data_IF_307771701184
#
_entry.id   IF_307771701184
#
_cell.length_a   1.000
_cell.length_b   1.000
_cell.length_c   1.000
_cell.angle_alpha   90.00
_cell.angle_beta   90.00
_cell.angle_gamma   90.00
#
_symmetry.space_group_name_H-M   'P 1'
#
loop_
_entity.id
_entity.type
_entity.pdbx_description
1 polymer ?
#
# COMPACT_ATOMS: atom_id res chain seq x y z
N UNK A 1 11.02 -31.54 8.45
CA UNK A 1 11.35 -30.33 7.34
C UNK A 1 11.10 -30.97 5.92
N UNK A 2 9.91 -30.45 5.33
CA UNK A 2 10.05 -30.78 3.96
C UNK A 2 10.78 -29.82 3.72
N UNK A 3 11.30 -30.59 2.09
CA UNK A 3 12.19 -29.52 1.30
C UNK A 3 11.86 -28.03 1.08
N UNK A 4 10.58 -28.18 0.77
CA UNK A 4 9.80 -26.60 0.54
C UNK A 4 9.89 -25.50 1.50
N UNK A 5 9.70 -26.03 3.30
CA UNK A 5 9.79 -25.45 4.42
C UNK A 5 10.91 -25.23 4.45
N UNK A 6 12.54 -25.85 4.32
CA UNK A 6 13.88 -25.63 4.58
C UNK A 6 14.35 -24.52 2.88
N UNK A 7 14.04 -24.58 1.85
CA UNK A 7 13.98 -24.00 0.77
C UNK A 7 13.01 -22.04 1.03
N UNK A 8 12.00 -22.11 1.64
CA UNK A 8 11.39 -20.93 1.98
C UNK A 8 12.49 -20.70 3.22
N UNK A 9 12.83 -20.83 4.21
CA UNK A 9 13.13 -20.23 5.38
C UNK A 9 14.82 -19.87 5.41
N UNK A 10 15.36 -21.04 3.83
CA UNK A 10 16.40 -20.17 3.80
C UNK A 10 16.33 -18.91 2.91
N UNK A 11 15.09 -18.78 2.00
CA UNK A 11 14.98 -17.54 1.42
C UNK A 11 14.52 -16.43 1.76
N UNK A 12 13.93 -16.81 2.56
CA UNK A 12 13.86 -15.57 4.26
C UNK A 12 15.00 -14.74 4.78
N UNK A 13 15.77 -16.27 5.44
CA UNK A 13 16.81 -15.75 6.39
C UNK A 13 18.24 -15.40 4.80
N UNK A 14 18.01 -15.46 3.86
CA UNK A 14 18.85 -14.58 2.96
C UNK A 14 18.45 -13.36 2.77
N UNK A 15 17.19 -13.09 2.08
CA UNK A 15 16.84 -11.80 2.15
C UNK A 15 16.78 -11.16 3.39
N UNK A 16 16.03 -11.54 4.78
CA UNK A 16 16.86 -10.77 5.40
C UNK A 16 18.42 -10.16 5.57
N UNK A 17 19.27 -10.71 5.51
CA UNK A 17 20.59 -10.84 5.66
C UNK A 17 21.32 -9.92 4.53
N UNK A 18 20.40 -9.77 3.15
CA UNK A 18 20.95 -9.14 2.14
C UNK A 18 20.49 -8.26 1.63
N UNK A 19 19.06 -7.75 1.84
CA UNK A 19 17.88 -7.20 0.89
C UNK A 19 17.61 -5.56 2.30
N UNK A 20 18.44 -4.77 1.79
CA UNK A 20 17.83 -3.60 2.26
C UNK A 20 16.50 -3.22 2.80
N UNK A 21 15.96 -2.18 4.16
CA UNK A 21 14.91 -1.93 4.38
C UNK A 21 14.51 -0.98 2.73
N UNK A 22 13.19 -1.02 2.57
CA UNK A 22 12.62 -0.50 1.54
C UNK A 22 13.18 1.07 1.30
N UNK A 23 13.19 1.78 2.30
CA UNK A 23 13.45 3.12 1.94
C UNK A 23 14.85 3.36 1.91
N UNK A 24 15.90 2.57 2.11
CA UNK A 24 17.22 2.88 1.81
C UNK A 24 17.26 2.26 0.43
N UNK A 25 16.31 1.53 -0.24
CA UNK A 25 16.18 0.71 -1.33
C UNK A 25 15.83 2.04 -2.28
N UNK A 26 14.63 2.89 -1.70
CA UNK A 26 14.42 3.85 -2.15
C UNK A 26 15.33 5.03 -2.35
N UNK A 27 16.41 5.39 -0.98
CA UNK A 27 17.50 6.20 -1.62
C UNK A 27 18.58 5.75 -2.17
N UNK A 28 19.25 4.43 -2.47
CA UNK A 28 19.43 3.96 -3.24
C UNK A 28 19.17 4.29 -4.67
N UNK A 29 18.34 4.00 -5.30
CA UNK A 29 17.72 4.12 -6.97
C UNK A 29 17.56 5.47 -6.43
N UNK A 30 17.42 6.62 -6.05
CA UNK A 30 17.45 8.18 -6.25
C UNK A 30 18.60 8.51 -6.12
N UNK A 31 19.66 7.77 -5.49
CA UNK A 31 21.13 8.18 -5.67
C UNK A 31 21.99 7.76 -7.36
N UNK A 32 21.14 6.67 -7.52
CA UNK A 32 21.85 6.18 -9.51
C UNK A 32 20.98 6.95 -10.15
N UNK A 33 19.32 7.33 -10.01
CA UNK A 33 19.11 7.99 -11.05
C UNK A 33 19.73 9.50 -10.84
N UNK A 34 20.04 9.97 -10.04
CA UNK A 34 20.68 11.35 -9.80
C UNK A 34 22.37 11.19 -10.34
N UNK A 35 22.73 9.98 -10.60
CA UNK A 35 24.02 9.61 -10.83
C UNK A 35 23.70 9.16 -12.31
N UNK A 36 23.07 9.00 -13.44
CA UNK A 36 22.56 8.72 -14.54
C UNK A 36 21.89 9.86 -15.32
N UNK A 37 20.97 10.59 -14.19
CA UNK A 37 21.20 12.30 -14.99
C UNK A 37 22.83 13.12 -15.46
N UNK A 38 23.39 12.90 -14.46
CA UNK A 38 24.60 13.45 -14.68
C UNK A 38 25.39 12.91 -16.01
N UNK A 39 25.69 11.20 -15.42
CA UNK A 39 26.67 10.68 -16.38
C UNK A 39 26.25 10.64 -17.73
N UNK A 40 24.71 10.13 -18.25
CA UNK A 40 24.02 9.77 -19.40
C UNK A 40 23.31 11.08 -20.12
N UNK A 41 22.85 11.42 -18.92
CA UNK A 41 22.17 12.93 -19.70
C UNK A 41 22.57 14.76 -19.68
N UNK A 42 24.16 14.24 -18.84
CA UNK A 42 24.73 15.16 -19.08
C UNK A 42 24.27 16.63 -18.73
N UNK A 43 23.65 16.25 -17.27
CA UNK A 43 23.01 17.06 -16.40
C UNK A 43 24.17 18.10 -15.30
N UNK A 44 23.83 18.99 -15.23
CA UNK A 44 24.45 19.58 -14.15
C UNK A 44 23.65 19.12 -13.05
N UNK A 45 24.93 19.50 -11.50
CA UNK A 45 24.14 19.23 -10.29
C UNK A 45 23.29 20.16 -9.80
N UNK A 46 23.23 21.12 -10.12
CA UNK A 46 21.87 21.86 -10.04
C UNK A 46 20.41 21.86 -10.32
N UNK A 47 20.86 21.74 -11.94
CA UNK A 47 19.55 20.84 -12.48
C UNK A 47 18.83 19.79 -12.01
N UNK A 48 20.09 19.50 -12.23
CA UNK A 48 19.70 17.51 -11.16
C UNK A 48 18.39 17.85 -9.83
N UNK A 49 19.47 18.51 -9.08
CA UNK A 49 18.48 19.17 -7.48
C UNK A 49 17.22 19.70 -7.99
N UNK A 50 17.41 20.41 -9.15
CA UNK A 50 15.89 21.18 -9.44
C UNK A 50 14.76 20.21 -10.10
N UNK A 51 15.06 19.50 -10.84
CA UNK A 51 14.23 18.35 -11.28
C UNK A 51 14.15 17.28 -9.89
N UNK A 52 14.52 16.88 -9.25
CA UNK A 52 14.18 16.00 -7.93
C UNK A 52 13.20 17.00 -6.96
N UNK A 53 13.63 18.35 -6.53
CA UNK A 53 12.78 18.97 -6.21
C UNK A 53 11.61 19.56 -6.51
N UNK A 54 11.36 19.20 -7.89
CA UNK A 54 9.95 19.98 -9.07
C UNK A 54 9.45 18.55 -8.81
N UNK A 55 9.82 17.23 -8.57
CA UNK A 55 9.14 15.84 -8.78
C UNK A 55 8.20 15.93 -7.41
N UNK A 56 8.99 16.04 -6.49
CA UNK A 56 7.99 16.03 -5.51
C UNK A 56 6.54 16.19 -5.06
N UNK A 57 7.05 17.57 -5.97
CA UNK A 57 5.47 18.16 -5.64
C UNK A 57 4.47 17.92 -7.02
N UNK A 58 4.93 17.10 -8.00
CA UNK A 58 4.37 16.58 -8.46
C UNK A 58 3.68 15.51 -8.89
N UNK A 59 3.70 14.62 -7.71
CA UNK A 59 2.86 13.44 -7.37
C UNK A 59 1.87 13.49 -6.03
N UNK A 60 2.02 14.78 -5.66
CA UNK A 60 1.48 14.80 -4.02
C UNK A 60 0.18 14.15 -4.02
N UNK A 61 -0.90 14.98 -4.79
CA UNK A 61 -1.92 14.37 -4.85
C UNK A 61 -2.28 12.56 -5.52
N UNK A 62 -1.34 12.16 -6.36
CA UNK A 62 -1.63 10.88 -6.35
C UNK A 62 -1.35 10.23 -5.10
N UNK A 63 -0.25 10.87 -4.37
CA UNK A 63 0.33 10.36 -3.38
C UNK A 63 -0.61 10.34 -2.06
N UNK A 64 -1.52 11.39 -1.97
CA UNK A 64 -2.19 11.11 -1.09
C UNK A 64 -3.37 10.29 -1.34
N UNK A 65 -4.24 10.06 -2.56
CA UNK A 65 -5.38 9.09 -3.06
C UNK A 65 -4.66 7.61 -2.61
N UNK A 66 -3.58 7.76 -3.27
CA UNK A 66 -2.99 5.92 -2.54
C UNK A 66 -2.72 5.98 -1.24
N UNK A 67 -2.02 6.97 -0.68
CA UNK A 67 -2.30 6.89 0.78
C UNK A 67 -3.59 6.58 1.80
N UNK A 68 -4.21 7.61 1.17
CA UNK A 68 -6.09 7.24 1.28
C UNK A 68 -6.38 6.33 1.38
N UNK A 69 -6.85 5.71 0.01
CA UNK A 69 -7.15 4.35 -0.37
C UNK A 69 -6.47 2.90 0.28
N UNK A 70 -5.26 3.36 0.73
CA UNK A 70 -4.61 2.47 2.03
C UNK A 70 -5.27 2.10 3.46
N UNK A 71 -5.18 3.36 3.90
CA UNK A 71 -6.04 4.36 4.98
C UNK A 71 -7.40 3.25 5.19
N UNK A 72 -8.26 3.88 4.03
CA UNK A 72 -9.65 3.31 4.46
C UNK A 72 -9.85 2.47 4.17
N UNK A 73 -9.11 1.50 3.30
CA UNK A 73 -9.51 0.02 2.68
C UNK A 73 -8.63 -0.74 4.57
N UNK A 74 -7.64 -0.42 5.06
CA UNK A 74 -7.70 -0.71 6.31
C UNK A 74 -8.75 -0.59 7.46
N UNK A 75 -9.53 1.09 7.44
CA UNK A 75 -10.45 1.08 8.55
C UNK A 75 -11.94 0.00 7.88
N UNK A 76 -12.18 0.24 6.95
CA UNK A 76 -12.95 -0.48 6.28
C UNK A 76 -13.08 -2.13 6.46
N UNK A 77 -11.67 -2.51 6.40
CA UNK A 77 -11.50 -4.03 6.67
C UNK A 77 -11.97 -4.22 8.36
N UNK A 78 -11.23 -2.94 9.46
CA UNK A 78 -11.20 -3.43 10.45
C UNK A 78 -12.99 -3.20 10.88
N UNK A 79 -13.49 -2.95 9.87
CA UNK A 79 -14.84 -2.68 10.62
C UNK A 79 -15.96 -4.02 11.12
N UNK A 80 -16.58 -3.62 12.08
CA UNK A 80 -17.16 -4.71 13.10
C UNK A 80 -18.23 -5.69 12.33
N UNK A 81 -18.43 -5.26 10.93
CA UNK A 81 -19.36 -5.99 10.03
C UNK A 81 -18.60 -6.60 9.02
N UNK A 82 -17.51 -6.40 8.42
CA UNK A 82 -16.58 -6.50 7.47
C UNK A 82 -15.85 -7.19 8.11
N UNK A 83 -15.60 -7.71 9.64
CA UNK A 83 -14.91 -8.41 10.07
C UNK A 83 -15.24 -9.37 10.43
N UNK A 84 -16.44 -9.64 10.87
CA UNK A 84 -17.81 -10.82 10.93
C UNK A 84 -17.41 -11.96 9.93
N UNK A 85 -17.70 -11.12 8.68
CA UNK A 85 -18.00 -11.47 7.18
C UNK A 85 -16.37 -12.32 7.01
N UNK A 86 -15.28 -11.54 6.94
CA UNK A 86 -13.92 -11.87 6.64
C UNK A 86 -13.60 -13.39 7.63
N UNK A 87 -13.56 -13.37 8.93
CA UNK A 87 -13.70 -14.28 9.79
C UNK A 87 -14.53 -15.54 9.43
N UNK A 88 -15.68 -15.46 9.12
CA UNK A 88 -16.65 -16.45 8.43
C UNK A 88 -16.23 -17.12 7.59
N UNK A 89 -15.52 -15.84 6.54
CA UNK A 89 -14.61 -16.56 5.27
C UNK A 89 -13.25 -17.15 5.25
N UNK A 90 -12.68 -16.75 6.65
CA UNK A 90 -11.56 -17.23 7.00
C UNK A 90 -11.37 -18.58 7.38
N UNK A 91 -12.56 -19.08 8.26
CA UNK A 91 -13.01 -19.85 8.86
C UNK A 91 -13.41 -21.22 8.13
N UNK A 92 -13.97 -20.99 6.58
CA UNK A 92 -14.46 -21.72 5.86
C UNK A 92 -13.13 -22.42 5.09
N UNK A 93 -12.19 -20.98 4.95
CA UNK A 93 -10.84 -21.60 3.88
C UNK A 93 -9.83 -22.32 5.02
N UNK A 94 -10.13 -22.06 6.56
CA UNK A 94 -9.60 -22.83 7.32
C UNK A 94 -10.02 -24.77 7.37
N UNK A 95 -11.34 -24.61 7.55
CA UNK A 95 -11.69 -25.77 7.51
C UNK A 95 -11.54 -26.44 6.12
N UNK A 96 -11.33 -26.11 5.03
CA UNK A 96 -10.60 -26.81 3.57
C UNK A 96 -9.22 -27.02 3.86
N UNK A 97 -8.39 -25.84 4.60
CA UNK A 97 -6.99 -26.34 4.90
C UNK A 97 -7.03 -27.69 5.77
N UNK A 98 -7.66 -27.51 6.87
CA UNK A 98 -7.98 -28.66 8.15
C UNK A 98 -8.44 -29.69 7.24
N UNK A 99 -9.25 -29.58 6.69
CA UNK A 99 -9.68 -31.21 5.89
C UNK A 99 -8.24 -31.77 4.56
N UNK A 100 -7.66 -30.84 4.31
CA UNK A 100 -6.71 -30.84 3.50
C UNK A 100 -5.66 -31.66 4.20
N UNK A 101 -5.64 -30.87 5.75
CA UNK A 101 -4.68 -31.72 6.66
C UNK A 101 -4.49 -33.03 7.18
N UNK A 102 -6.31 -32.92 7.68
CA UNK A 102 -6.59 -34.42 7.80
C UNK A 102 -7.03 -35.39 6.66
N UNK A 103 -6.31 -35.14 5.57
CA UNK A 103 -6.31 -35.71 4.39
C UNK A 103 -4.90 -36.66 4.03
N UNK A 104 -4.12 -35.51 4.84
CA UNK A 104 -2.31 -35.46 4.81
C UNK A 104 -1.77 -36.43 5.93
N UNK A 105 -0.87 -37.90 5.25
CA UNK A 105 -0.59 -38.68 6.39
C UNK A 105 0.34 -38.19 7.27
N UNK A 106 0.38 -38.40 8.55
CA UNK A 106 0.68 -37.37 9.24
C UNK A 106 2.49 -38.15 9.62
N UNK A 107 3.30 -37.27 9.94
CA UNK A 107 4.36 -37.03 10.59
C UNK A 107 4.81 -35.33 10.83
N UNK A 108 4.42 -35.46 12.26
CA UNK A 108 4.02 -34.22 13.15
C UNK A 108 5.81 -33.37 13.85
N UNK A 109 6.49 -32.90 12.68
CA UNK A 109 7.98 -32.33 13.29
C UNK A 109 7.99 -30.96 12.57
N UNK A 110 6.96 -30.30 11.67
CA UNK A 110 7.09 -29.19 11.36
C UNK A 110 6.22 -28.14 11.28
N UNK A 111 5.15 -28.34 12.87
CA UNK A 111 4.26 -27.19 13.00
C UNK A 111 4.99 -26.14 13.41
N UNK A 112 5.18 -24.53 12.68
CA UNK A 112 5.36 -23.25 13.26
C UNK A 112 4.57 -22.82 14.34
N UNK A 113 4.61 -23.33 15.49
CA UNK A 113 3.84 -22.76 16.89
C UNK A 113 4.22 -21.45 16.61
N UNK A 114 3.18 -19.95 16.59
CA UNK A 114 3.52 -18.93 16.91
C UNK A 114 3.67 -18.96 18.50
N UNK A 115 4.83 -18.50 18.91
CA UNK A 115 4.88 -18.74 20.56
C UNK A 115 4.01 -18.04 21.67
N UNK A 116 3.03 -18.00 22.38
CA UNK A 116 2.40 -16.85 23.11
C UNK A 116 3.34 -15.85 23.18
N UNK A 117 4.16 -14.87 22.93
CA UNK A 117 4.49 -14.32 22.84
C UNK A 117 4.47 -13.33 21.92
N UNK A 118 4.54 -14.01 20.41
CA UNK A 118 4.08 -13.10 18.99
C UNK A 118 3.16 -13.62 19.40
N UNK A 119 1.76 -14.47 19.64
CA UNK A 119 0.66 -13.98 19.36
C UNK A 119 0.09 -12.43 20.43
N UNK A 120 0.42 -12.84 21.22
CA UNK A 120 0.86 -11.46 22.37
C UNK A 120 1.33 -10.23 21.57
N UNK A 121 1.93 -10.35 20.83
CA UNK A 121 2.82 -9.12 20.35
C UNK A 121 2.04 -8.82 19.20
N UNK A 122 1.19 -9.70 18.27
CA UNK A 122 -0.39 -8.77 17.65
C UNK A 122 -1.45 -8.83 18.36
N UNK A 123 -1.56 -8.87 19.83
CA UNK A 123 -2.30 -8.67 20.93
C UNK A 123 -2.05 -7.06 21.48
N UNK A 124 -1.28 -6.74 21.82
CA UNK A 124 -0.04 -5.72 22.42
C UNK A 124 -0.26 -4.71 21.53
N UNK A 125 -0.66 -4.17 20.21
CA UNK A 125 -1.49 -2.92 20.32
C UNK A 125 -2.33 -2.65 20.88
N UNK A 126 -2.04 -1.91 22.30
CA UNK A 126 -2.62 -1.38 23.11
C UNK A 126 -3.65 -0.04 22.59
N UNK A 127 -4.95 -0.45 23.37
CA UNK A 127 -5.91 -0.14 22.03
C UNK A 127 -5.22 1.71 22.41
N UNK A 128 -5.38 2.68 21.67
CA UNK A 128 -5.16 3.95 21.96
C UNK A 128 -6.00 4.42 22.78
N UNK A 129 -4.93 5.38 24.01
CA UNK A 129 -6.00 5.86 25.21
C UNK A 129 -7.10 6.28 25.17
N UNK A 130 -8.40 6.27 25.70
CA UNK A 130 -9.17 6.75 25.99
C UNK A 130 -9.34 8.03 26.21
N UNK A 131 -9.70 8.47 24.70
CA UNK A 131 -9.89 10.12 24.88
C UNK A 131 -11.27 10.46 25.76
N UNK A 132 -11.29 11.23 26.87
CA UNK A 132 -12.03 11.70 27.93
C UNK A 132 -12.43 12.67 27.88
N UNK A 133 -13.49 12.94 26.87
CA UNK A 133 -14.46 14.12 26.61
C UNK A 133 -14.75 15.13 27.46
N UNK A 134 -14.25 16.83 27.36
CA UNK A 134 -14.48 17.57 28.62
C UNK A 134 -16.02 17.89 29.07
N UNK A 135 -17.13 17.42 27.86
CA UNK A 135 -18.13 17.79 28.16
C UNK A 135 -19.36 16.62 27.39
N UNK A 136 -20.22 16.79 27.86
CA UNK A 136 -21.62 15.69 27.34
C UNK A 136 -22.25 16.02 25.45
N UNK A 137 -21.81 17.38 25.70
CA UNK A 137 -22.23 17.24 24.08
C UNK A 137 -20.88 17.16 23.13
N UNK A 138 -20.04 17.09 23.19
CA UNK A 138 -18.23 16.24 22.94
C UNK A 138 -18.47 14.97 22.74
N UNK A 139 -19.20 14.17 24.22
CA UNK A 139 -19.53 12.98 24.10
C UNK A 139 -20.49 12.51 22.88
N UNK A 140 -21.31 13.17 22.96
CA UNK A 140 -22.27 12.93 21.90
C UNK A 140 -21.97 12.88 21.11
N UNK A 141 -21.25 13.89 20.31
CA UNK A 141 -21.07 14.07 18.98
C UNK A 141 -20.19 12.53 18.54
N UNK A 142 -19.16 12.17 19.51
CA UNK A 142 -18.02 11.55 19.57
C UNK A 142 -18.74 10.17 19.00
N UNK A 143 -20.02 10.19 20.10
CA UNK A 143 -20.59 8.32 19.68
C UNK A 143 -21.86 8.60 18.81
N UNK A 144 -22.06 9.53 18.47
CA UNK A 144 -23.33 9.59 17.49
C UNK A 144 -22.83 9.19 15.71
N UNK A 145 -23.92 7.56 15.49
CA UNK A 145 -23.98 7.10 14.57
C UNK A 145 -24.05 8.15 13.22
N UNK A 146 -25.32 9.00 13.74
CA UNK A 146 -25.62 9.70 12.95
C UNK A 146 -24.87 10.45 11.89
N UNK A 147 -23.32 11.16 12.62
CA UNK A 147 -22.90 11.95 12.00
C UNK A 147 -22.27 11.11 11.30
N UNK A 148 -21.56 9.94 11.39
CA UNK A 148 -20.83 8.95 10.33
C UNK A 148 -21.97 8.72 8.98
N UNK A 149 -23.24 8.48 9.29
CA UNK A 149 -24.34 8.14 8.26
C UNK A 149 -24.60 8.96 7.35
N UNK A 150 -24.72 10.53 8.29
CA UNK A 150 -24.52 11.70 7.69
C UNK A 150 -23.48 11.95 6.56
N UNK A 151 -22.23 12.19 7.08
CA UNK A 151 -21.13 12.18 6.51
C UNK A 151 -20.54 11.18 5.38
N UNK A 152 -21.25 10.00 5.51
CA UNK A 152 -20.87 8.48 4.54
C UNK A 152 -22.09 9.32 3.32
N UNK A 153 -23.25 9.12 3.86
CA UNK A 153 -24.51 9.30 2.73
C UNK A 153 -24.25 10.73 1.96
N UNK A 154 -23.07 12.19 2.17
CA UNK A 154 -23.28 12.81 1.57
C UNK A 154 -22.00 12.37 0.37
N UNK A 155 -20.93 11.71 0.75
CA UNK A 155 -20.21 10.95 -0.07
C UNK A 155 -20.88 10.35 -0.61
N UNK A 156 -21.71 9.50 -1.02
CA UNK A 156 -22.48 8.38 -1.64
C UNK A 156 -23.15 9.24 -2.52
N UNK A 157 -24.39 10.34 -2.10
CA UNK A 157 -25.36 10.73 -2.92
C UNK A 157 -24.09 11.87 -3.80
N UNK A 158 -22.98 12.48 -3.26
CA UNK A 158 -21.23 13.46 -4.55
C UNK A 158 -21.38 11.96 -5.64
N UNK A 159 -20.79 10.71 -5.44
CA UNK A 159 -20.56 9.91 -6.43
C UNK A 159 -21.93 9.23 -7.11
N UNK A 160 -23.03 8.99 -6.46
CA UNK A 160 -24.23 8.74 -7.82
C UNK A 160 -23.90 10.17 -8.62
N UNK A 161 -24.20 10.98 -8.08
CA UNK A 161 -24.13 12.25 -9.06
C UNK A 161 -23.53 12.68 -9.58
N UNK A 162 -22.26 12.25 -9.62
CA UNK A 162 -20.78 12.50 -10.23
C UNK A 162 -20.80 11.29 -11.69
N UNK A 163 -21.38 9.75 -11.30
CA UNK A 163 -21.55 8.75 -12.16
C UNK A 163 -22.59 9.21 -13.02
N UNK A 164 -23.55 9.89 -12.58
CA UNK A 164 -24.93 10.35 -13.61
C UNK A 164 -24.29 11.19 -15.12
N UNK A 165 -23.78 11.94 -13.91
CA UNK A 165 -23.44 13.30 -14.88
C UNK A 165 -22.08 13.08 -15.77
N UNK A 166 -21.07 12.59 -15.55
CA UNK A 166 -19.67 11.96 -15.86
C UNK A 166 -19.20 10.43 -16.15
N UNK A 167 -20.20 9.56 -16.23
CA UNK A 167 -19.92 7.94 -16.12
C UNK A 167 -19.63 7.64 -15.09
N UNK A 168 -19.98 5.87 -15.17
CA UNK A 168 -19.23 5.06 -13.90
C UNK A 168 -17.50 4.84 -14.24
N UNK A 169 -16.72 5.28 -15.01
CA UNK A 169 -15.46 5.02 -15.00
C UNK A 169 -14.70 4.99 -13.79
N UNK A 170 -14.20 4.06 -13.16
CA UNK A 170 -13.50 4.16 -11.72
C UNK A 170 -12.26 4.75 -11.85
N UNK A 171 -12.93 6.63 -11.06
CA UNK A 171 -10.86 7.12 -11.11
C UNK A 171 -10.82 7.02 -10.14
N UNK A 172 -9.02 7.09 -9.12
CA UNK A 172 -9.26 7.36 -7.68
C UNK A 172 -9.64 8.45 -7.03
N UNK A 173 -10.44 9.76 -7.57
CA UNK A 173 -11.20 9.87 -6.44
C UNK A 173 -12.74 9.33 -6.32
N UNK A 174 -12.94 8.82 -7.54
CA UNK A 174 -14.21 7.80 -6.92
C UNK A 174 -14.11 6.76 -6.16
N UNK A 175 -13.13 6.00 -6.44
CA UNK A 175 -12.79 4.77 -5.61
C UNK A 175 -12.04 5.25 -4.08
N UNK A 176 -11.56 6.20 -4.05
CA UNK A 176 -11.21 6.64 -2.55
C UNK A 176 -12.55 7.56 -1.75
N UNK A 177 -13.66 7.97 -2.24
CA UNK A 177 -14.71 8.57 -1.53
C UNK A 177 -15.47 7.48 -1.42
N UNK A 178 -15.64 6.43 -2.56
CA UNK A 178 -16.12 5.53 -2.29
C UNK A 178 -16.14 4.46 -0.62
N UNK A 179 -14.74 4.31 -0.79
CA UNK A 179 -14.23 3.41 0.38
C UNK A 179 -14.47 4.31 1.27
N UNK A 180 -13.70 5.77 1.92
CA UNK A 180 -14.02 6.70 3.00
C UNK A 180 -15.86 6.88 3.08
N UNK A 181 -16.58 6.91 2.24
CA UNK A 181 -17.95 6.59 2.21
C UNK A 181 -18.46 5.27 3.10
N UNK A 182 -17.92 4.11 2.50
CA UNK A 182 -18.49 2.93 3.21
C UNK A 182 -17.84 2.95 4.75
N UNK A 183 -16.60 3.35 4.69
CA UNK A 183 -15.62 3.14 6.37
C UNK A 183 -16.31 3.95 7.14
N UNK A 184 -16.69 5.21 6.91
CA UNK A 184 -18.17 6.11 7.60
C UNK A 184 -18.85 5.03 8.23
N UNK A 185 -19.99 4.45 6.95
CA UNK A 185 -21.24 4.10 7.53
C UNK A 185 -21.23 2.86 8.19
N UNK A 186 -20.03 1.94 7.58
CA UNK A 186 -20.12 0.92 8.60
C UNK A 186 -19.53 0.68 10.18
N UNK A 187 -19.33 1.88 10.71
CA UNK A 187 -19.02 2.50 11.92
C UNK A 187 -19.85 2.92 12.62
N UNK A 188 -19.76 2.20 14.04
CA UNK A 188 -21.01 2.88 14.87
C UNK A 188 -20.67 4.00 15.20
N UNK A 189 -19.56 4.93 15.29
CA UNK A 189 -19.88 6.38 15.83
C UNK A 189 -18.03 6.77 15.21
N UNK A 190 -17.90 8.10 15.32
CA UNK A 190 -16.55 9.25 14.86
C UNK A 190 -15.78 8.00 15.38
N UNK A 191 -15.61 7.95 16.72
CA UNK A 191 -14.98 7.77 17.98
C UNK A 191 -14.18 6.10 17.33
N UNK A 192 -15.09 5.25 16.66
CA UNK A 192 -14.48 4.21 16.40
C UNK A 192 -13.59 4.08 15.11
N UNK A 193 -14.49 5.38 14.05
CA UNK A 193 -13.66 5.69 13.23
C UNK A 193 -12.41 5.78 13.51
N UNK A 194 -12.13 6.84 13.99
CA UNK A 194 -10.98 7.84 13.85
C UNK A 194 -10.06 6.76 14.98
N UNK A 195 -10.54 5.66 15.76
CA UNK A 195 -9.53 5.26 16.39
C UNK A 195 -8.63 3.97 15.32
N UNK A 196 -9.85 3.77 14.79
CA UNK A 196 -9.36 2.64 13.43
C UNK A 196 -8.38 3.61 12.57
N UNK A 197 -8.61 4.65 12.25
CA UNK A 197 -7.28 5.29 11.31
C UNK A 197 -6.27 5.60 11.92
N UNK A 198 -6.14 5.56 13.23
CA UNK A 198 -5.10 5.93 13.86
C UNK A 198 -4.45 4.87 13.82
N UNK A 199 -4.49 3.62 13.92
CA UNK A 199 -4.47 2.34 13.85
C UNK A 199 -3.81 2.12 12.29
N UNK A 200 -4.60 2.22 11.77
CA UNK A 200 -4.07 1.99 9.88
C UNK A 200 -3.04 3.10 9.61
N UNK A 201 -2.59 4.99 9.97
CA UNK A 201 -1.59 5.61 9.87
C UNK A 201 -0.44 4.75 10.59
N UNK A 202 -0.58 3.89 11.69
CA UNK A 202 0.92 2.79 11.37
C UNK A 202 1.21 2.16 10.61
N UNK A 203 0.30 1.80 9.61
CA UNK A 203 0.51 0.59 8.56
C UNK A 203 0.96 1.61 7.16
N UNK A 204 0.84 2.68 6.98
CA UNK A 204 1.14 3.79 5.95
C UNK A 204 2.05 4.25 5.92
N UNK A 205 2.64 5.25 7.63
CA UNK A 205 3.86 5.87 7.54
C UNK A 205 4.84 5.49 6.64
N UNK A 206 5.35 4.39 6.19
CA UNK A 206 6.27 4.17 5.12
C UNK A 206 6.28 4.35 3.74
N UNK A 207 4.72 4.21 3.36
CA UNK A 207 4.56 4.29 1.93
C UNK A 207 4.58 6.21 1.81
N UNK A 208 3.96 6.94 2.64
CA UNK A 208 4.13 8.51 3.05
C UNK A 208 5.42 8.88 2.66
N UNK A 209 6.10 8.57 3.66
CA UNK A 209 7.90 8.87 3.98
C UNK A 209 8.72 8.20 2.55
N UNK A 210 8.24 7.25 1.61
CA UNK A 210 8.98 7.15 0.34
C UNK A 210 8.71 7.88 -0.59
N UNK A 211 7.13 8.22 -0.74
CA UNK A 211 7.09 8.98 -2.16
C UNK A 211 7.16 10.17 -2.24
N UNK A 212 7.66 10.73 -1.76
CA UNK A 212 8.02 11.94 -1.82
C UNK A 212 9.95 11.76 -2.93
N UNK A 213 10.38 10.26 -2.27
CA UNK A 213 11.99 10.06 -3.35
C UNK A 213 11.33 9.74 -4.34
N UNK A 214 10.20 8.80 -4.77
CA UNK A 214 10.04 7.85 -6.10
C UNK A 214 9.57 9.56 -6.81
N UNK A 215 8.77 10.73 -6.53
CA UNK A 215 8.48 11.59 -6.91
C UNK A 215 9.43 12.49 -7.31
N UNK A 216 10.69 12.51 -6.91
CA UNK A 216 11.79 13.27 -7.04
C UNK A 216 12.33 12.13 -8.21
N UNK A 217 12.46 11.42 -8.21
CA UNK A 217 12.99 10.20 -9.30
C UNK A 217 12.26 10.39 -10.57
N UNK A 218 11.46 10.47 -10.72
CA UNK A 218 10.22 10.59 -11.85
C UNK A 218 11.10 12.56 -11.98
N UNK A 219 10.44 13.27 -11.00
CA UNK A 219 11.32 14.51 -11.41
C UNK A 219 12.54 14.55 -12.38
N UNK A 220 13.45 13.81 -12.20
CA UNK A 220 14.72 13.67 -12.15
C UNK A 220 14.65 13.10 -13.71
N UNK A 221 14.07 12.20 -14.25
CA UNK A 221 13.67 11.05 -15.24
C UNK A 221 13.14 11.94 -16.43
N UNK A 222 12.40 12.90 -15.59
CA UNK A 222 11.41 13.88 -16.91
C UNK A 222 12.09 14.47 -17.23
N UNK A 223 12.95 15.58 -16.30
CA UNK A 223 13.21 16.90 -16.52
C UNK A 223 14.68 16.68 -17.22
N UNK A 224 15.34 15.59 -16.87
CA UNK A 224 16.64 15.39 -17.60
C UNK A 224 16.73 14.82 -18.58
N UNK A 225 15.76 13.98 -19.44
CA UNK A 225 15.67 13.29 -20.44
C UNK A 225 15.96 12.27 -20.63
N UNK A 226 16.17 11.08 -19.32
CA UNK A 226 16.18 10.00 -19.27
C UNK A 226 15.60 9.48 -19.71
N UNK A 227 14.31 9.32 -19.63
CA UNK A 227 12.85 8.60 -20.07
C UNK A 227 13.35 8.62 -21.80
N UNK A 228 13.94 9.63 -22.53
CA UNK A 228 13.98 9.26 -23.73
C UNK A 228 15.15 8.47 -24.31
N UNK A 229 16.50 8.77 -22.94
CA UNK A 229 17.67 8.16 -23.48
C UNK A 229 16.89 6.48 -23.22
N UNK A 230 16.56 6.09 -22.25
CA UNK A 230 16.09 4.52 -21.65
C UNK A 230 15.43 4.58 -23.01
N UNK A 231 14.31 5.02 -23.49
CA UNK A 231 13.04 4.81 -24.14
C UNK A 231 13.83 3.80 -25.66
N UNK A 232 15.03 5.29 -25.78
CA UNK A 232 15.64 5.27 -27.23
C UNK A 232 17.14 3.83 -26.83
N UNK A 233 17.20 3.69 -25.96
CA UNK A 233 18.19 2.06 -25.73
C UNK A 233 16.92 0.96 -25.88
N UNK A 234 16.09 1.05 -24.99
CA UNK A 234 15.04 0.05 -25.34
C UNK A 234 14.74 -0.47 -26.91
N UNK A 235 14.01 0.50 -27.31
CA UNK A 235 13.59 0.51 -29.00
C UNK A 235 15.08 -0.51 -29.73
N UNK A 236 16.08 -0.18 -28.97
CA UNK A 236 17.69 -0.18 -30.06
C UNK A 236 17.83 -2.13 -29.78
N UNK A 237 17.17 -2.72 -28.73
CA UNK A 237 17.40 -3.72 -28.09
C UNK A 237 15.84 -4.29 -28.79
N UNK A 238 14.93 -4.14 -28.31
CA UNK A 238 13.76 -5.20 -28.53
C UNK A 238 13.51 -5.17 -29.79
N UNK A 239 13.08 -6.50 -30.15
CA UNK A 239 12.19 -6.96 -31.14
C UNK A 239 10.59 -6.93 -30.88
N UNK A 240 9.47 -7.40 -31.77
CA UNK A 240 8.60 -7.84 -31.68
C UNK A 240 8.05 -9.05 -31.03
N UNK A 241 9.45 -9.75 -31.27
CA UNK A 241 9.08 -11.28 -30.35
C UNK A 241 9.88 -11.83 -29.11
N UNK A 242 10.68 -10.57 -28.82
CA UNK A 242 11.61 -10.41 -27.19
C UNK A 242 10.63 -9.52 -26.82
N UNK A 243 9.95 -8.64 -26.81
CA UNK A 243 9.28 -7.68 -26.02
C UNK A 243 8.74 -8.29 -24.80
N UNK A 244 7.70 -9.63 -25.23
CA UNK A 244 6.56 -10.20 -23.66
C UNK A 244 8.11 -10.32 -22.97
N UNK A 245 8.86 -10.97 -23.51
CA UNK A 245 9.93 -11.37 -22.47
C UNK A 245 10.69 -10.41 -21.37
N UNK A 246 10.98 -10.23 -22.26
CA UNK A 246 12.00 -8.48 -21.42
C UNK A 246 10.53 -7.95 -20.18
N UNK A 247 9.45 -7.73 -20.92
CA UNK A 247 8.28 -7.35 -20.17
C UNK A 247 8.44 -8.23 -18.51
N UNK A 248 8.37 -9.12 -19.18
CA UNK A 248 8.06 -10.26 -18.22
C UNK A 248 9.39 -10.42 -17.05
N UNK A 249 10.27 -10.56 -17.69
CA UNK A 249 11.40 -10.17 -16.63
C UNK A 249 11.92 -8.99 -15.72
N UNK A 250 11.62 -8.03 -16.37
CA UNK A 250 11.44 -6.47 -15.88
C UNK A 250 10.33 -6.52 -14.94
N UNK A 251 9.05 -6.99 -15.16
CA UNK A 251 8.15 -6.70 -14.22
C UNK A 251 8.31 -8.09 -13.10
N UNK A 252 9.20 -8.77 -13.30
CA UNK A 252 9.43 -9.91 -12.12
C UNK A 252 10.20 -9.40 -10.97
N UNK A 253 11.30 -8.61 -11.73
CA UNK A 253 12.33 -8.09 -10.95
C UNK A 253 11.90 -7.20 -10.35
N UNK A 254 11.07 -5.81 -11.00
CA UNK A 254 10.62 -4.45 -10.29
C UNK A 254 9.98 -5.24 -8.98
N UNK A 255 9.16 -6.00 -9.42
CA UNK A 255 8.04 -6.74 -7.91
C UNK A 255 8.67 -6.90 -6.51
N UNK A 256 10.33 -7.57 -6.67
CA UNK A 256 10.84 -8.26 -5.84
C UNK A 256 11.55 -6.18 -4.98
N UNK A 257 12.02 -5.57 -6.03
CA UNK A 257 12.50 -4.60 -5.44
C UNK A 257 11.71 -3.39 -4.80
N UNK A 258 10.80 -3.22 -5.60
CA UNK A 258 9.56 -2.27 -5.00
C UNK A 258 8.29 -3.46 -4.70
N UNK A 259 8.15 -4.08 -3.47
CA UNK A 259 7.06 -4.59 -3.13
C UNK A 259 5.87 -3.92 -2.70
N UNK A 260 5.93 -2.40 -3.22
CA UNK A 260 4.90 -1.55 -2.79
C UNK A 260 3.83 -1.63 -3.67
N UNK A 261 2.15 -2.00 -3.27
CA UNK A 261 1.54 -1.39 -3.96
C UNK A 261 1.58 -0.36 -4.68
N UNK A 262 1.94 1.11 -4.47
CA UNK A 262 1.20 2.20 -4.35
C UNK A 262 2.38 2.24 -5.69
N UNK A 263 3.74 2.10 -5.80
CA UNK A 263 4.49 2.23 -6.82
C UNK A 263 4.57 1.61 -8.09
N UNK A 264 3.36 0.54 -8.17
CA UNK A 264 2.87 -0.24 -9.09
C UNK A 264 2.14 0.58 -10.40
N UNK A 265 1.26 1.46 -9.35
CA UNK A 265 0.32 3.03 -9.88
C UNK A 265 0.62 4.29 -10.38
N UNK A 266 2.31 4.17 -9.99
CA UNK A 266 2.95 5.43 -10.45
C UNK A 266 3.69 5.59 -12.21
N UNK A 267 3.84 3.80 -12.34
CA UNK A 267 4.29 3.39 -13.51
C UNK A 267 3.79 3.11 -14.79
N UNK A 268 2.72 3.42 -14.67
CA UNK A 268 2.08 3.20 -16.08
C UNK A 268 1.19 4.63 -16.78
#
# INVERSE_FOLDING_TARGET
MPFLTRAALRLTDFSGRYVPGAFVIACLLTAITFALALSVAGRSVAATVGYWGDGVWTLLEFGMQMALIMVTGSILADSPHLRRGLDALAAVAASLLLLAWALYPSRREDVFTLSAEQLQALEDESPPEPFSPPSRFIAWAEDSWALCAFLGGLGLAWLARDCALHGMALTLNKLNLAFFSAALLLHPSPRSFARSAEKAAGYVHGVIVQFPLYAGMYGIIKGSGLDQAIGAWFVSCATPATFPLVVYWYSGVLNYFIPSGGSKFAGI
#
